data_IF_687311179830
#
_entry.id   IF_687311179830
#
_cell.length_a   1.000
_cell.length_b   1.000
_cell.length_c   1.000
_cell.angle_alpha   90.00
_cell.angle_beta   90.00
_cell.angle_gamma   90.00
#
_symmetry.space_group_name_H-M   'P 1'
#
loop_
_entity.id
_entity.type
_entity.pdbx_description
1 polymer ?
#
# COMPACT_ATOMS: atom_id res chain seq x y z
N UNK A 1 -47.05 13.90 13.57
CA UNK A 1 -46.10 14.08 14.06
C UNK A 1 -45.45 14.97 14.67
N UNK A 2 -45.02 14.74 15.82
CA UNK A 2 -44.56 15.70 17.30
C UNK A 2 -43.38 16.28 16.96
N UNK A 3 -43.48 17.62 17.11
CA UNK A 3 -42.35 18.09 16.81
C UNK A 3 -41.16 17.79 17.35
N UNK A 4 -40.86 16.76 18.93
CA UNK A 4 -40.14 16.02 19.35
C UNK A 4 -39.90 15.02 18.46
N UNK A 5 -40.70 14.78 17.94
CA UNK A 5 -40.42 13.25 17.65
C UNK A 5 -39.44 13.67 16.26
N UNK A 6 -39.62 14.92 15.45
CA UNK A 6 -38.80 14.90 13.90
C UNK A 6 -37.46 15.73 14.46
N UNK A 7 -37.54 16.12 15.70
CA UNK A 7 -36.62 16.45 16.58
C UNK A 7 -35.25 15.14 16.31
N UNK A 8 -35.89 14.09 17.10
CA UNK A 8 -35.28 13.12 17.78
C UNK A 8 -34.60 12.24 16.54
N UNK A 9 -35.66 12.48 15.45
CA UNK A 9 -35.61 11.56 14.57
C UNK A 9 -33.97 11.73 13.36
N UNK A 10 -34.59 13.38 13.51
CA UNK A 10 -33.19 14.26 12.11
C UNK A 10 -31.70 14.31 13.39
N UNK A 11 -31.91 14.22 15.06
CA UNK A 11 -30.67 13.63 15.54
C UNK A 11 -30.16 12.05 15.12
N UNK A 12 -31.16 11.32 15.04
CA UNK A 12 -30.65 9.84 14.62
C UNK A 12 -29.70 9.94 13.82
N UNK A 13 -30.44 10.47 12.60
CA UNK A 13 -30.06 10.58 11.12
C UNK A 13 -28.75 10.90 11.07
N UNK A 14 -28.53 12.42 11.83
CA UNK A 14 -26.75 13.26 12.26
C UNK A 14 -26.11 11.78 12.51
N UNK A 15 -26.27 11.36 13.65
CA UNK A 15 -25.69 10.64 14.19
C UNK A 15 -25.24 8.97 13.54
N UNK A 16 -25.99 8.79 12.43
CA UNK A 16 -25.68 7.65 11.64
C UNK A 16 -24.49 8.25 10.51
N UNK A 17 -25.05 9.46 10.00
CA UNK A 17 -23.95 10.12 8.75
C UNK A 17 -22.63 10.05 9.45
N UNK A 18 -22.47 10.25 10.41
CA UNK A 18 -21.29 10.80 11.65
C UNK A 18 -20.44 9.50 11.50
N UNK A 19 -21.43 8.52 12.24
CA UNK A 19 -20.44 7.24 11.72
C UNK A 19 -20.33 6.53 10.37
N UNK A 20 -20.86 6.28 9.50
CA UNK A 20 -20.67 6.07 8.56
C UNK A 20 -19.95 6.55 7.40
N UNK A 21 -19.30 8.31 7.33
CA UNK A 21 -18.35 8.90 6.74
C UNK A 21 -17.24 8.27 6.98
N UNK A 22 -16.75 8.39 8.34
CA UNK A 22 -15.29 8.58 8.60
C UNK A 22 -15.18 6.35 7.73
N UNK A 23 -15.77 5.33 8.08
CA UNK A 23 -16.06 4.02 7.38
C UNK A 23 -15.67 4.09 6.10
N UNK A 24 -16.41 4.91 5.25
CA UNK A 24 -16.58 4.77 3.75
C UNK A 24 -15.09 5.73 3.30
N UNK A 25 -14.71 6.77 3.61
CA UNK A 25 -13.87 7.75 3.98
C UNK A 25 -12.51 6.83 3.81
N UNK A 26 -12.35 6.06 4.84
CA UNK A 26 -11.21 4.72 5.42
C UNK A 26 -11.03 3.70 4.13
N UNK A 27 -12.42 3.59 4.16
CA UNK A 27 -11.98 2.24 2.28
C UNK A 27 -11.86 3.00 1.51
N UNK A 28 -12.46 3.93 0.83
CA UNK A 28 -12.05 4.86 -0.42
C UNK A 28 -10.49 5.10 -0.18
N UNK A 29 -10.06 5.78 0.60
CA UNK A 29 -8.78 6.30 0.80
C UNK A 29 -7.49 5.29 1.09
N UNK A 30 -7.91 4.07 1.67
CA UNK A 30 -6.91 2.82 1.22
C UNK A 30 -6.60 1.97 0.05
N UNK A 31 -8.27 2.29 -1.03
CA UNK A 31 -8.12 1.58 -2.74
C UNK A 31 -7.35 2.60 -2.83
N UNK A 32 -7.77 4.09 -2.99
CA UNK A 32 -7.13 5.01 -4.15
C UNK A 32 -5.11 4.82 -3.60
N UNK A 33 -4.76 5.12 -2.09
CA UNK A 33 -3.63 5.06 -1.90
C UNK A 33 -2.61 3.56 -2.44
N UNK A 34 -3.87 2.60 -2.31
CA UNK A 34 -3.06 1.42 -2.98
C UNK A 34 -2.63 1.72 -4.37
N UNK A 35 -3.67 2.08 -5.18
CA UNK A 35 -3.79 2.09 -6.54
C UNK A 35 -2.08 2.85 -7.06
N UNK A 36 -1.92 3.79 -6.47
CA UNK A 36 -1.05 4.77 -6.66
C UNK A 36 0.37 4.57 -5.88
N UNK A 37 0.39 4.09 -5.06
CA UNK A 37 1.30 3.30 -4.48
C UNK A 37 2.06 1.84 -4.99
N UNK A 38 1.12 0.89 -5.64
CA UNK A 38 1.01 0.02 -6.78
C UNK A 38 1.78 1.13 -8.29
N UNK A 39 1.44 1.68 -8.42
CA UNK A 39 1.23 2.19 -10.18
C UNK A 39 3.27 2.71 -9.24
N UNK A 40 3.31 3.85 -8.90
CA UNK A 40 4.05 4.38 -8.36
C UNK A 40 5.52 3.63 -7.60
N UNK A 41 5.48 2.31 -7.36
CA UNK A 41 6.64 1.06 -6.60
C UNK A 41 6.88 0.35 -8.10
N UNK A 42 5.77 0.19 -8.78
CA UNK A 42 6.04 -0.75 -10.30
C UNK A 42 7.10 0.21 -11.07
N UNK A 43 6.75 1.63 -11.07
CA UNK A 43 7.93 2.47 -12.21
C UNK A 43 9.10 2.46 -11.30
N UNK A 44 9.26 2.51 -9.74
CA UNK A 44 10.43 2.57 -9.38
C UNK A 44 11.14 0.99 -9.16
N UNK A 45 10.43 0.25 -9.41
CA UNK A 45 11.28 -1.17 -9.66
C UNK A 45 11.60 -1.27 -10.84
N UNK A 46 10.94 -1.08 -11.70
CA UNK A 46 11.83 -1.48 -13.01
C UNK A 46 12.67 0.23 -13.80
N UNK A 47 12.46 1.22 -12.92
CA UNK A 47 13.45 2.49 -12.95
C UNK A 47 15.38 1.51 -12.15
N UNK A 48 14.81 0.86 -11.46
CA UNK A 48 16.12 0.46 -11.33
C UNK A 48 16.48 -0.53 -11.57
N UNK A 49 16.09 -1.85 -11.75
CA UNK A 49 16.54 -2.54 -12.74
C UNK A 49 16.86 -2.44 -14.02
N UNK A 50 16.13 -1.41 -14.71
CA UNK A 50 16.92 -1.10 -15.83
C UNK A 50 17.91 -0.27 -15.60
N UNK A 51 18.00 0.31 -14.28
CA UNK A 51 19.66 0.59 -14.40
C UNK A 51 20.89 0.31 -14.43
N UNK A 52 20.19 -1.32 -13.86
CA UNK A 52 21.03 -1.91 -13.48
C UNK A 52 21.63 -2.93 -15.35
N UNK A 53 20.93 -2.69 -16.30
CA UNK A 53 21.36 -2.93 -17.70
C UNK A 53 20.99 -4.14 -17.93
N UNK A 54 20.19 -5.12 -17.13
CA UNK A 54 20.09 -6.40 -16.97
C UNK A 54 18.21 -6.57 -17.04
N UNK A 55 18.15 -7.89 -17.61
CA UNK A 55 16.69 -8.80 -18.18
C UNK A 55 16.10 -9.01 -16.56
N UNK A 56 15.17 -8.25 -16.56
CA UNK A 56 14.09 -8.80 -14.67
C UNK A 56 12.93 -9.23 -15.63
N UNK A 57 12.03 -9.87 -14.81
CA UNK A 57 10.41 -9.98 -14.65
C UNK A 57 10.07 -9.74 -13.67
N UNK A 58 8.84 -8.61 -13.67
CA UNK A 58 8.15 -8.69 -12.44
C UNK A 58 6.81 -9.96 -12.37
N UNK A 59 7.05 -10.96 -11.71
CA UNK A 59 6.35 -12.01 -11.85
C UNK A 59 4.98 -11.74 -11.61
N UNK A 60 4.87 -10.93 -9.78
CA UNK A 60 3.52 -10.86 -8.99
C UNK A 60 3.50 -9.27 -8.44
N UNK A 61 2.50 -9.07 -8.18
CA UNK A 61 2.49 -7.60 -7.58
C UNK A 61 1.10 -7.98 -6.69
N UNK A 62 1.03 -7.89 -5.37
CA UNK A 62 -0.15 -8.39 -4.34
C UNK A 62 0.54 -7.06 -3.35
N UNK A 63 -0.85 -7.21 -2.71
CA UNK A 63 -1.14 -6.08 -1.04
C UNK A 63 -0.77 -6.74 -0.05
N UNK A 64 -0.42 -6.61 0.60
CA UNK A 64 -0.32 -7.21 1.88
C UNK A 64 -0.69 -6.37 3.03
N UNK A 65 -1.55 -6.96 3.40
CA UNK A 65 -2.04 -6.37 4.77
C UNK A 65 -1.51 -7.06 6.21
N UNK A 66 -0.61 -6.35 6.83
CA UNK A 66 0.26 -7.63 8.07
C UNK A 66 -0.71 -7.00 9.06
N UNK A 67 -1.63 -7.92 9.41
CA UNK A 67 -1.56 -7.88 11.21
C UNK A 67 -0.09 -8.18 11.69
N UNK A 68 0.66 -7.11 11.78
CA UNK A 68 2.18 -7.65 12.85
C UNK A 68 2.86 -9.02 12.40
N UNK A 69 3.80 -8.68 11.91
CA UNK A 69 5.09 -9.57 11.79
C UNK A 69 6.63 -9.30 11.10
N UNK A 70 6.61 -7.95 10.45
CA UNK A 70 7.66 -7.47 10.43
C UNK A 70 7.62 -6.40 11.02
N UNK A 71 8.99 -5.97 11.92
CA UNK A 71 8.29 -4.56 13.24
C UNK A 71 8.62 -3.29 12.08
N UNK A 72 7.15 -3.02 12.67
CA UNK A 72 6.90 -1.25 11.92
C UNK A 72 6.21 -1.50 11.06
N UNK A 73 5.78 -2.14 9.90
CA UNK A 73 5.01 -2.11 8.87
C UNK A 73 3.75 -2.58 8.98
N UNK A 74 2.79 -1.33 8.54
CA UNK A 74 1.37 -1.69 8.86
C UNK A 74 0.53 -2.25 7.42
N UNK A 75 0.93 -1.67 6.56
CA UNK A 75 0.82 -2.15 5.15
C UNK A 75 1.46 -2.31 4.22
N UNK A 76 1.40 -2.35 3.19
CA UNK A 76 2.25 -2.09 2.02
C UNK A 76 2.15 -3.01 1.07
N UNK A 77 2.66 -2.65 -0.60
CA UNK A 77 2.65 -3.33 -2.20
C UNK A 77 4.29 -3.73 -1.83
N UNK A 78 3.98 -5.43 -1.91
CA UNK A 78 5.45 -6.52 -2.81
C UNK A 78 5.12 -6.55 -4.43
N UNK A 79 6.33 -6.67 -4.39
CA UNK A 79 6.57 -6.89 -5.94
C UNK A 79 7.80 -7.90 -5.78
N UNK A 80 7.49 -8.99 -6.37
CA UNK A 80 8.33 -10.21 -6.80
C UNK A 80 8.82 -10.18 -8.03
N UNK A 81 10.26 -9.96 -7.57
CA UNK A 81 10.94 -9.65 -9.29
C UNK A 81 12.41 -11.14 -9.38
N UNK A 82 11.94 -11.51 -10.51
CA UNK A 82 13.58 -12.46 -11.28
C UNK A 82 14.37 -11.58 -11.95
N UNK A 83 15.27 -11.54 -11.23
CA UNK A 83 16.46 -10.82 -11.62
C UNK A 83 17.16 -11.39 -12.37
N UNK A 84 18.55 -10.64 -13.24
CA UNK A 84 18.88 -11.18 -14.24
C UNK A 84 20.39 -12.06 -13.86
N UNK A 85 20.14 -12.57 -12.55
CA UNK A 85 21.05 -13.76 -12.13
C UNK A 85 20.26 -15.07 -11.76
N UNK A 86 19.07 -15.01 -12.32
CA UNK A 86 17.99 -15.92 -11.87
C UNK A 86 17.36 -15.75 -10.54
N UNK A 87 17.64 -15.16 -9.69
CA UNK A 87 17.38 -14.77 -8.25
C UNK A 87 16.34 -13.97 -8.16
N UNK A 88 15.33 -14.60 -6.95
CA UNK A 88 14.08 -13.91 -6.65
C UNK A 88 14.54 -12.35 -5.56
N UNK A 89 14.27 -11.68 -5.56
CA UNK A 89 13.82 -10.56 -5.23
C UNK A 89 12.52 -9.82 -4.83
N UNK A 90 12.54 -9.83 -3.72
CA UNK A 90 11.38 -8.72 -3.24
C UNK A 90 11.39 -7.82 -2.97
N UNK A 91 10.79 -6.78 -3.51
CA UNK A 91 10.61 -5.25 -3.37
C UNK A 91 9.32 -5.01 -2.52
N UNK A 92 9.65 -4.31 -1.28
CA UNK A 92 8.24 -3.76 -0.75
C UNK A 92 8.22 -2.25 -0.44
N UNK A 93 7.47 -1.69 -1.12
CA UNK A 93 6.74 -0.19 -0.64
C UNK A 93 6.41 -0.07 0.82
N UNK A 94 6.94 0.72 1.61
CA UNK A 94 6.51 0.58 2.89
C UNK A 94 5.72 2.10 2.51
N UNK A 95 4.28 1.66 3.29
CA UNK A 95 3.45 3.11 2.95
C UNK A 95 2.85 4.01 3.85
N UNK A 96 3.88 3.46 5.24
CA UNK A 96 4.01 4.29 6.16
C UNK A 96 5.32 5.60 5.82
N UNK A 97 6.38 4.81 5.39
CA UNK A 97 7.65 5.89 5.16
C UNK A 97 7.79 6.48 3.88
N UNK A 98 7.20 5.55 2.72
CA UNK A 98 7.26 5.62 1.50
C UNK A 98 8.63 5.23 0.92
N UNK A 99 9.28 4.04 1.61
CA UNK A 99 10.84 3.98 0.80
C UNK A 99 10.22 2.46 0.20
N UNK A 100 10.75 2.09 -0.74
CA UNK A 100 10.96 1.18 -1.71
C UNK A 100 12.21 0.56 -0.90
N UNK A 101 12.56 -0.65 -0.40
CA UNK A 101 12.94 -1.67 0.12
C UNK A 101 13.27 -2.57 -0.70
N UNK A 102 14.04 -3.29 -0.92
CA UNK A 102 14.73 -4.16 -2.18
C UNK A 102 15.22 -5.43 -0.87
N UNK A 103 14.78 -6.50 -0.70
CA UNK A 103 15.08 -7.70 -0.04
C UNK A 103 15.85 -8.65 -1.08
N UNK A 104 17.54 -8.29 -0.82
CA UNK A 104 17.94 -9.56 -2.13
C UNK A 104 17.59 -10.86 -1.11
N UNK A 105 17.82 -12.03 -2.04
CA UNK A 105 17.96 -13.64 -2.01
C UNK A 105 19.16 -13.59 -0.51
N UNK A 106 19.54 -13.20 0.21
CA UNK A 106 20.26 -13.15 1.17
C UNK A 106 20.09 -12.38 2.62
N UNK A 107 18.32 -12.31 2.71
CA UNK A 107 18.35 -10.87 3.45
C UNK A 107 18.59 -10.11 3.36
N UNK A 108 19.26 -9.52 2.51
CA UNK A 108 19.99 -8.10 2.97
C UNK A 108 18.89 -7.11 2.52
N UNK A 109 18.38 -6.08 3.13
CA UNK A 109 17.47 -4.95 2.97
C UNK A 109 18.14 -3.65 2.40
N UNK A 110 17.67 -3.15 1.19
CA UNK A 110 18.36 -2.68 0.65
C UNK A 110 17.03 -1.25 0.19
N UNK A 111 17.39 0.29 0.77
CA UNK A 111 16.34 1.23 0.34
C UNK A 111 16.88 1.71 -1.29
N UNK A 112 16.24 1.16 -2.28
CA UNK A 112 16.42 1.50 -3.68
C UNK A 112 15.43 3.08 -3.84
N UNK A 113 14.37 3.62 -3.47
CA UNK A 113 14.33 4.60 -3.80
C UNK A 113 12.93 5.11 -2.59
N UNK A 114 12.73 6.69 -2.42
CA UNK A 114 12.28 6.92 -1.58
C UNK A 114 10.97 8.04 -2.42
N UNK A 115 9.93 7.29 -2.26
CA UNK A 115 8.28 7.60 -3.40
C UNK A 115 7.96 8.89 -2.29
N UNK A 116 7.90 10.10 -3.14
CA UNK A 116 7.22 11.43 -2.60
C UNK A 116 5.89 11.26 -2.95
#
# INVERSE_FOLDING_TARGET
MSKTMKTLMILILVLLLIILLPILSYKLYGHLSYKLDKKKGKTAVEEYFNKLKCSYTIEDIYEYHIGSWIAGYTNGVFYEVKGCDGEQYRVFLNTGTRDLILNGPNNSATVIKKIK
#
